data_IF_728080530656
#
_entry.id   IF_728080530656
#
_cell.length_a   1.000
_cell.length_b   1.000
_cell.length_c   1.000
_cell.angle_alpha   90.00
_cell.angle_beta   90.00
_cell.angle_gamma   90.00
#
_symmetry.space_group_name_H-M   'P 1'
#
loop_
_entity.id
_entity.type
_entity.pdbx_description
1 polymer ?
#
# COMPACT_ATOMS: atom_id res chain seq x y z
N UNK A 1 -59.08 16.01 -1.51
CA UNK A 1 -58.05 14.81 -1.21
C UNK A 1 -56.52 15.70 -1.65
N UNK A 2 -55.89 16.32 -1.46
CA UNK A 2 -54.41 16.60 -1.77
C UNK A 2 -53.89 15.16 -2.41
N UNK A 3 -53.91 14.96 -3.82
CA UNK A 3 -52.72 13.77 -3.86
C UNK A 3 -51.45 14.45 -3.32
N UNK A 4 -50.80 13.68 -2.28
CA UNK A 4 -49.32 13.87 -2.02
C UNK A 4 -48.31 13.55 -3.63
N UNK A 5 -47.81 15.10 -4.01
CA UNK A 5 -47.55 14.81 -5.33
C UNK A 5 -45.91 14.30 -4.49
N UNK A 6 -45.59 12.79 -5.30
CA UNK A 6 -44.43 12.05 -4.50
C UNK A 6 -43.50 13.03 -5.37
N UNK A 7 -42.51 13.92 -4.64
CA UNK A 7 -41.69 14.62 -5.31
C UNK A 7 -40.16 13.72 -5.48
N UNK A 8 -39.99 13.78 -7.02
CA UNK A 8 -39.55 13.32 -7.98
C UNK A 8 -38.24 13.01 -6.89
N UNK A 9 -37.70 11.97 -6.72
CA UNK A 9 -36.29 11.93 -6.05
C UNK A 9 -34.81 11.85 -6.80
N UNK A 10 -34.08 12.91 -6.62
CA UNK A 10 -32.74 12.57 -6.55
C UNK A 10 -32.03 12.17 -5.57
N UNK A 11 -31.06 11.37 -5.65
CA UNK A 11 -29.99 10.91 -4.25
C UNK A 11 -28.63 11.12 -4.75
N UNK A 12 -27.74 11.05 -3.93
CA UNK A 12 -26.45 10.84 -4.52
C UNK A 12 -25.29 10.02 -3.88
N UNK A 13 -24.62 9.21 -4.62
CA UNK A 13 -24.39 7.63 -4.21
C UNK A 13 -22.83 7.86 -4.58
N UNK A 14 -21.99 6.70 -4.06
CA UNK A 14 -20.67 6.38 -4.56
C UNK A 14 -20.28 7.58 -4.76
N UNK A 15 -19.89 7.80 -3.30
CA UNK A 15 -18.60 9.53 -3.14
C UNK A 15 -17.14 8.73 -3.52
N UNK A 16 -16.32 9.22 -3.70
CA UNK A 16 -15.17 9.21 -3.88
C UNK A 16 -13.89 10.23 -3.46
N UNK A 17 -13.05 9.71 -2.84
CA UNK A 17 -11.76 11.01 -2.37
C UNK A 17 -10.87 10.54 -3.45
N UNK A 18 -10.44 11.39 -4.17
CA UNK A 18 -9.14 10.78 -4.70
C UNK A 18 -9.11 9.67 -6.06
N UNK A 19 -10.57 9.73 -6.68
CA UNK A 19 -10.93 8.43 -6.97
C UNK A 19 -11.12 7.32 -6.49
N UNK A 20 -10.93 6.98 -4.82
CA UNK A 20 -10.95 5.61 -4.54
C UNK A 20 -11.96 6.16 -3.55
N UNK A 21 -12.61 4.67 -2.72
CA UNK A 21 -13.84 4.59 -2.09
C UNK A 21 -13.04 4.37 -0.22
N UNK A 22 -13.51 5.67 0.20
CA UNK A 22 -12.76 5.47 1.84
C UNK A 22 -11.18 5.76 2.00
N UNK A 23 -10.41 6.16 1.10
CA UNK A 23 -9.07 5.65 1.10
C UNK A 23 -8.66 6.11 2.32
N UNK A 24 -7.56 5.58 2.98
CA UNK A 24 -6.38 5.26 3.81
C UNK A 24 -5.56 6.02 3.16
N UNK A 25 -4.26 6.68 3.94
CA UNK A 25 -3.15 7.13 4.14
C UNK A 25 -3.10 8.07 3.05
N UNK A 26 -3.90 8.75 2.20
CA UNK A 26 -3.76 9.85 1.22
C UNK A 26 -2.86 10.87 1.93
N UNK A 27 -1.75 11.61 0.83
CA UNK A 27 -0.88 12.86 1.24
C UNK A 27 -1.59 14.08 0.19
N UNK A 28 -2.62 14.06 -0.63
CA UNK A 28 -3.11 15.39 -1.35
C UNK A 28 -3.72 16.27 -0.87
N UNK A 29 -3.27 17.24 0.01
CA UNK A 29 -3.60 18.78 0.68
C UNK A 29 -4.54 19.21 0.45
N UNK A 30 -5.00 19.29 -0.82
CA UNK A 30 -6.50 19.60 -1.35
C UNK A 30 -7.28 17.99 -2.16
N UNK A 31 -7.52 17.10 -1.32
CA UNK A 31 -7.63 15.86 -2.03
C UNK A 31 -9.29 16.19 -2.54
N UNK A 32 -9.83 15.73 -3.86
CA UNK A 32 -10.36 15.91 -4.86
C UNK A 32 -11.57 15.02 -4.44
N UNK A 33 -13.11 15.68 -4.22
CA UNK A 33 -14.37 14.64 -4.51
C UNK A 33 -14.71 14.54 -5.32
N UNK A 34 -15.80 13.61 -5.18
CA UNK A 34 -16.55 12.92 -6.65
C UNK A 34 -17.88 12.37 -6.03
N UNK A 35 -18.80 12.49 -6.48
CA UNK A 35 -20.18 11.90 -6.49
C UNK A 35 -20.71 11.24 -7.94
N UNK A 36 -21.62 9.80 -7.35
CA UNK A 36 -22.91 9.82 -8.31
C UNK A 36 -24.23 10.75 -8.28
N UNK A 37 -25.11 10.64 -8.85
CA UNK A 37 -26.34 10.82 -8.73
C UNK A 37 -27.44 10.30 -9.32
N UNK A 38 -28.33 9.55 -8.71
CA UNK A 38 -29.08 8.96 -8.99
C UNK A 38 -30.69 9.38 -8.89
N UNK A 39 -31.64 9.76 -10.14
CA UNK A 39 -33.15 10.07 -9.76
C UNK A 39 -33.78 8.73 -10.55
N UNK A 40 -35.18 8.87 -9.94
CA UNK A 40 -36.21 7.90 -10.67
C UNK A 40 -37.07 8.70 -12.01
N UNK A 41 -36.15 9.61 -12.22
CA UNK A 41 -36.58 10.31 -13.81
C UNK A 41 -35.94 10.37 -15.11
N UNK A 42 -36.15 11.23 -15.83
CA UNK A 42 -34.83 11.49 -16.98
C UNK A 42 -34.71 13.06 -16.69
N UNK A 43 -33.97 13.62 -17.50
CA UNK A 43 -33.25 14.96 -17.71
C UNK A 43 -33.35 15.54 -16.47
N UNK A 44 -32.68 14.92 -15.48
CA UNK A 44 -31.96 15.48 -14.27
C UNK A 44 -30.24 16.11 -14.29
N UNK A 45 -30.26 17.36 -13.90
CA UNK A 45 -28.89 18.08 -13.72
C UNK A 45 -28.96 18.34 -12.69
N UNK A 46 -27.66 18.60 -12.06
CA UNK A 46 -27.26 19.14 -10.44
C UNK A 46 -26.79 20.60 -11.56
N UNK A 47 -27.36 21.88 -10.75
CA UNK A 47 -26.75 23.05 -10.34
C UNK A 47 -26.38 23.93 -9.45
N UNK A 48 -26.51 23.04 -8.65
CA UNK A 48 -25.67 23.34 -7.19
C UNK A 48 -25.18 21.86 -6.22
N UNK A 49 -24.24 22.74 -5.45
CA UNK A 49 -24.09 21.50 -4.25
C UNK A 49 -23.73 22.17 -3.10
N UNK A 50 -23.68 21.61 -1.69
CA UNK A 50 -23.01 21.77 -0.71
C UNK A 50 -21.74 20.39 0.05
N UNK A 51 -20.82 20.71 -0.13
CA UNK A 51 -20.36 20.02 0.98
C UNK A 51 -20.21 20.37 2.55
N UNK A 52 -20.06 19.14 3.20
CA UNK A 52 -19.47 19.44 4.84
C UNK A 52 -18.17 18.24 5.11
N UNK A 53 -17.85 18.68 5.94
CA UNK A 53 -16.44 17.79 6.28
C UNK A 53 -16.34 17.92 7.57
N UNK A 54 -15.70 17.05 8.25
CA UNK A 54 -15.89 16.54 9.66
C UNK A 54 -14.45 15.94 10.00
N UNK A 55 -14.41 16.18 10.90
CA UNK A 55 -12.69 15.83 11.69
C UNK A 55 -13.48 14.51 12.89
N UNK A 56 -12.57 13.74 12.65
CA UNK A 56 -12.78 12.28 13.20
C UNK A 56 -12.83 12.79 14.80
N UNK A 57 -13.33 12.64 15.69
CA UNK A 57 -12.56 13.14 17.36
C UNK A 57 -13.35 14.84 17.78
N UNK A 58 -14.04 15.15 16.87
CA UNK A 58 -14.26 16.36 17.23
C UNK A 58 -15.89 16.73 17.30
N UNK A 59 -16.56 17.95 17.83
CA UNK A 59 -17.84 18.56 18.03
C UNK A 59 -18.45 17.72 16.90
N UNK A 60 -19.76 17.54 16.15
CA UNK A 60 -20.79 17.47 15.73
C UNK A 60 -20.50 18.31 14.55
N UNK A 61 -19.95 19.68 14.63
CA UNK A 61 -19.98 20.51 13.76
C UNK A 61 -18.74 20.35 12.57
N UNK A 62 -19.37 20.84 10.75
CA UNK A 62 -18.42 21.08 9.93
C UNK A 62 -17.01 21.48 9.92
N UNK A 63 -15.68 20.73 10.16
CA UNK A 63 -14.61 22.01 9.85
C UNK A 63 -14.80 22.76 8.47
N UNK A 64 -15.20 22.00 7.55
CA UNK A 64 -15.38 22.95 6.44
C UNK A 64 -17.09 22.89 6.20
N UNK A 65 -17.49 23.34 5.58
CA UNK A 65 -19.09 23.61 5.18
C UNK A 65 -18.72 24.72 3.47
N UNK A 66 -19.08 23.94 2.37
CA UNK A 66 -18.76 25.11 1.56
C UNK A 66 -19.86 26.06 0.92
N UNK A 67 -21.04 25.47 1.58
CA UNK A 67 -22.72 26.42 0.89
C UNK A 67 -23.10 25.95 -0.33
N UNK A 68 -23.76 26.41 -0.33
CA UNK A 68 -24.29 26.34 -1.57
C UNK A 68 -23.65 26.63 -2.54
N UNK A 69 -22.98 26.30 -3.32
CA UNK A 69 -22.10 26.51 -4.79
C UNK A 69 -22.42 26.24 -6.16
N UNK A 70 -22.92 27.49 -7.07
CA UNK A 70 -23.69 26.71 -8.07
C UNK A 70 -22.80 26.45 -9.45
N UNK A 71 -22.08 25.07 -9.54
CA UNK A 71 -22.02 24.52 -9.84
C UNK A 71 -22.89 23.14 -10.61
N UNK A 72 -22.43 22.61 -11.93
CA UNK A 72 -22.59 21.36 -12.14
C UNK A 72 -21.86 20.71 -12.02
N UNK A 73 -20.43 20.58 -11.65
CA UNK A 73 -19.32 19.41 -11.30
C UNK A 73 -19.66 18.72 -10.07
N UNK A 74 -19.74 17.17 -10.82
CA UNK A 74 -19.20 16.28 -9.55
C UNK A 74 -18.29 15.45 -9.59
N UNK A 75 -17.66 15.85 -9.92
CA UNK A 75 -16.08 15.16 -10.20
C UNK A 75 -15.14 15.85 -10.06
N UNK A 76 -13.89 15.46 -9.13
CA UNK A 76 -12.49 16.38 -8.80
C UNK A 76 -12.91 17.53 -8.20
N UNK A 77 -14.05 17.83 -7.38
CA UNK A 77 -14.00 19.06 -6.39
C UNK A 77 -13.20 19.17 -5.37
N UNK A 78 -12.50 20.25 -5.50
CA UNK A 78 -11.24 20.13 -4.69
C UNK A 78 -11.69 20.59 -3.33
N UNK A 79 -11.00 20.23 -2.45
CA UNK A 79 -11.39 20.08 -0.86
C UNK A 79 -10.51 21.75 -0.86
N UNK A 80 -11.79 22.65 0.17
CA UNK A 80 -11.09 24.33 0.22
C UNK A 80 -11.42 24.63 1.64
N UNK A 81 -11.08 23.63 2.23
CA UNK A 81 -11.33 23.83 4.01
C UNK A 81 -9.98 24.16 4.97
N UNK A 82 -9.93 24.43 6.05
CA UNK A 82 -8.83 24.52 6.44
C UNK A 82 -7.84 23.78 6.58
N UNK A 83 -6.35 23.69 6.91
CA UNK A 83 -5.47 22.71 6.56
C UNK A 83 -5.31 21.58 7.36
N UNK A 84 -5.63 20.45 6.53
CA UNK A 84 -5.79 18.60 6.89
C UNK A 84 -4.21 18.54 7.71
N UNK A 85 -4.58 17.54 8.91
CA UNK A 85 -3.38 16.98 9.28
C UNK A 85 -2.76 15.63 9.40
N UNK A 86 -1.75 15.21 9.47
CA UNK A 86 -1.31 13.96 9.03
C UNK A 86 -2.05 12.74 10.29
N UNK A 87 -2.41 11.77 9.58
CA UNK A 87 -2.86 10.21 10.55
C UNK A 87 -4.69 10.79 11.21
N UNK A 88 -5.20 11.88 10.51
CA UNK A 88 -6.69 12.42 11.02
C UNK A 88 -7.20 11.66 9.47
N UNK A 89 -8.57 11.10 10.40
CA UNK A 89 -9.52 11.16 9.84
C UNK A 89 -10.80 12.04 9.79
N UNK A 90 -11.25 12.02 8.35
CA UNK A 90 -12.05 13.19 7.81
C UNK A 90 -13.65 12.59 7.21
N UNK A 91 -14.24 12.63 7.84
CA UNK A 91 -15.62 12.29 7.55
C UNK A 91 -16.56 13.65 6.39
N UNK A 92 -16.76 13.42 5.27
CA UNK A 92 -17.65 14.18 4.86
C UNK A 92 -19.16 13.66 3.80
N UNK A 93 -19.93 14.34 3.86
CA UNK A 93 -21.10 14.18 2.87
C UNK A 93 -21.78 15.54 1.94
N UNK A 94 -22.36 15.76 1.20
CA UNK A 94 -22.53 16.00 -0.32
C UNK A 94 -23.89 16.13 -0.54
N UNK A 95 -24.90 17.53 -0.60
CA UNK A 95 -26.24 17.32 -1.24
C UNK A 95 -26.36 18.25 -2.41
N UNK A 96 -27.22 18.18 -3.42
CA UNK A 96 -27.43 18.75 -4.81
C UNK A 96 -28.53 19.59 -4.51
N UNK A 97 -28.41 20.45 -5.56
CA UNK A 97 -29.42 21.35 -5.94
C UNK A 97 -30.04 20.52 -7.39
N UNK A 98 -31.46 20.47 -7.78
CA UNK A 98 -31.59 19.85 -9.27
C UNK A 98 -31.72 20.84 -9.91
N UNK A 99 -31.90 20.69 -11.55
CA UNK A 99 -33.06 22.01 -12.13
C UNK A 99 -34.04 22.60 -11.77
N UNK A 100 -34.62 22.02 -11.15
CA UNK A 100 -36.31 22.59 -9.84
C UNK A 100 -35.55 23.31 -9.38
N UNK A 101 -34.17 23.32 -8.84
CA UNK A 101 -33.89 24.30 -7.12
C UNK A 101 -34.87 23.44 -6.22
N UNK A 102 -34.80 22.00 -6.77
CA UNK A 102 -35.18 21.11 -5.05
C UNK A 102 -33.92 20.50 -4.72
N UNK A 103 -33.45 20.43 -3.51
CA UNK A 103 -32.85 19.96 -2.57
C UNK A 103 -32.92 18.43 -2.40
N UNK A 104 -31.66 17.40 -2.58
CA UNK A 104 -31.60 16.64 -2.33
C UNK A 104 -31.22 16.29 -0.54
N UNK A 105 -31.70 14.97 -0.23
CA UNK A 105 -30.88 14.84 1.15
C UNK A 105 -29.95 14.45 1.06
N UNK A 106 -29.10 14.77 2.03
CA UNK A 106 -27.70 14.58 2.40
C UNK A 106 -26.96 12.92 1.76
N UNK A 107 -26.21 12.72 1.48
CA UNK A 107 -25.44 11.81 0.94
C UNK A 107 -25.60 10.75 2.11
N UNK A 108 -25.33 9.60 2.81
CA UNK A 108 -24.32 8.81 3.39
C UNK A 108 -22.98 9.60 3.41
N UNK A 109 -22.07 9.23 4.77
CA UNK A 109 -21.26 9.79 4.96
C UNK A 109 -19.80 8.98 4.43
N UNK A 110 -18.93 9.61 3.63
CA UNK A 110 -17.89 8.99 3.57
C UNK A 110 -16.49 9.37 4.17
N UNK A 111 -15.39 9.18 3.86
CA UNK A 111 -14.45 9.36 4.48
C UNK A 111 -13.64 9.63 3.89
N UNK A 112 -11.73 9.88 4.20
CA UNK A 112 -10.40 9.64 4.11
C UNK A 112 -9.25 9.98 5.19
N UNK A 113 -8.48 9.30 5.37
CA UNK A 113 -7.79 9.75 6.39
C UNK A 113 -6.51 9.74 5.76
N UNK A 114 -5.55 11.04 6.69
CA UNK A 114 -4.55 11.65 6.00
C UNK A 114 -3.22 10.39 6.04
N UNK A 115 -2.63 10.64 5.50
CA UNK A 115 -0.78 9.55 5.94
C UNK A 115 0.14 10.61 6.79
N UNK A 116 1.46 10.45 6.35
CA UNK A 116 2.12 11.11 6.77
C UNK A 116 2.24 12.13 5.87
N UNK A 117 2.60 13.75 6.08
CA UNK A 117 2.09 14.76 5.45
C UNK A 117 3.54 15.82 5.49
N UNK A 118 4.38 15.31 6.35
CA UNK A 118 5.69 16.09 6.35
C UNK A 118 6.69 14.99 6.81
N UNK A 119 7.96 15.36 5.97
CA UNK A 119 9.02 14.43 6.37
C UNK A 119 9.10 14.20 8.22
N UNK A 120 9.19 15.09 8.64
CA UNK A 120 9.40 15.22 10.16
C UNK A 120 8.37 14.44 11.05
N UNK A 121 7.16 13.89 10.05
CA UNK A 121 6.09 12.71 10.49
C UNK A 121 7.01 11.31 10.55
N UNK A 122 7.88 11.22 10.03
CA UNK A 122 8.71 10.20 9.74
C UNK A 122 9.69 9.62 11.18
N UNK A 123 9.56 9.18 11.83
CA UNK A 123 10.50 9.01 13.09
C UNK A 123 11.48 7.11 13.11
N UNK A 124 11.00 6.63 12.18
CA UNK A 124 11.28 5.62 11.55
C UNK A 124 12.70 5.77 10.87
N UNK A 125 13.49 4.50 11.15
CA UNK A 125 15.15 4.77 10.29
C UNK A 125 14.80 3.94 9.26
N UNK A 126 15.67 4.10 8.25
CA UNK A 126 15.42 3.25 7.12
C UNK A 126 16.57 2.08 7.58
N UNK A 127 16.25 0.85 7.35
CA UNK A 127 16.97 -0.38 7.67
C UNK A 127 17.87 -0.83 6.70
N UNK A 128 18.75 -1.51 6.36
CA UNK A 128 19.20 -2.46 5.36
C UNK A 128 19.83 -3.96 6.59
N UNK A 129 19.52 -5.07 5.93
CA UNK A 129 19.48 -6.20 6.07
C UNK A 129 21.11 -6.59 5.95
N UNK A 130 21.08 -7.46 6.93
CA UNK A 130 22.65 -8.26 6.21
C UNK A 130 22.50 -8.83 5.42
N UNK A 131 22.98 -8.30 3.93
CA UNK A 131 23.33 -8.89 2.68
C UNK A 131 24.13 -8.50 2.57
N UNK A 132 24.68 -9.01 0.98
CA UNK A 132 25.49 -8.66 -0.33
C UNK A 132 24.87 -7.85 -1.00
N UNK A 133 25.57 -6.60 -1.47
CA UNK A 133 25.08 -5.97 -2.57
C UNK A 133 24.57 -6.94 -4.04
N UNK A 134 23.52 -6.37 -4.78
CA UNK A 134 23.16 -6.73 -6.22
C UNK A 134 24.18 -7.24 -7.22
N UNK A 135 24.62 -7.63 -7.76
CA UNK A 135 25.57 -7.64 -8.33
C UNK A 135 24.98 -6.68 -9.73
N UNK A 136 25.57 -6.12 -10.28
CA UNK A 136 24.98 -5.09 -11.53
C UNK A 136 24.76 -5.88 -12.86
N UNK A 137 23.75 -6.39 -13.50
CA UNK A 137 23.86 -7.27 -14.62
C UNK A 137 24.09 -5.97 -15.89
N UNK A 138 24.50 -6.32 -16.81
CA UNK A 138 24.97 -4.91 -17.97
C UNK A 138 23.64 -5.44 -19.46
N UNK A 139 23.32 -4.37 -19.31
CA UNK A 139 22.17 -4.18 -21.01
C UNK A 139 22.95 -5.19 -21.76
N UNK A 140 21.84 -6.29 -21.93
CA UNK A 140 22.02 -7.26 -23.09
C UNK A 140 22.07 -6.49 -24.37
N UNK A 141 23.10 -6.00 -25.37
CA UNK A 141 23.29 -6.02 -26.50
C UNK A 141 22.69 -6.79 -27.52
N UNK A 142 20.85 -6.84 -27.56
CA UNK A 142 20.03 -7.75 -28.53
C UNK A 142 20.78 -7.75 -29.99
N UNK A 143 21.02 -6.68 -30.20
CA UNK A 143 21.99 -6.31 -31.42
C UNK A 143 23.28 -6.81 -32.12
N UNK A 144 24.02 -7.32 -30.92
CA UNK A 144 25.50 -7.95 -31.33
C UNK A 144 24.89 -9.64 -30.45
N UNK A 145 24.24 -9.64 -30.12
CA UNK A 145 23.49 -11.25 -29.83
C UNK A 145 23.23 -12.06 -30.86
N UNK A 146 22.86 -11.93 -31.52
CA UNK A 146 22.15 -11.96 -33.15
C UNK A 146 23.08 -13.25 -34.17
N UNK A 147 22.73 -14.46 -33.34
CA UNK A 147 23.61 -15.45 -33.86
C UNK A 147 24.56 -16.12 -32.96
N UNK A 148 24.93 -15.39 -31.20
CA UNK A 148 25.95 -16.35 -30.73
C UNK A 148 25.26 -16.86 -29.63
N UNK A 149 24.82 -17.80 -29.53
CA UNK A 149 24.80 -18.44 -28.15
C UNK A 149 26.17 -18.56 -26.82
N UNK A 150 25.62 -17.17 -26.42
CA UNK A 150 26.52 -16.87 -24.72
C UNK A 150 26.28 -18.47 -24.10
N UNK A 151 28.04 -18.64 -23.41
CA UNK A 151 27.80 -19.79 -22.95
C UNK A 151 26.67 -19.65 -21.43
N UNK A 152 26.12 -20.90 -21.26
CA UNK A 152 25.28 -20.80 -20.46
C UNK A 152 25.61 -19.80 -19.01
N UNK A 153 24.55 -19.26 -18.67
CA UNK A 153 25.42 -18.81 -17.73
C UNK A 153 25.52 -19.10 -16.24
N UNK A 154 25.79 -18.56 -15.43
CA UNK A 154 26.33 -19.26 -13.94
C UNK A 154 24.52 -19.33 -13.63
N UNK A 155 24.55 -20.89 -13.37
CA UNK A 155 23.09 -20.51 -12.51
C UNK A 155 22.61 -19.60 -11.82
N UNK A 156 20.99 -19.05 -12.16
CA UNK A 156 20.70 -18.00 -11.41
C UNK A 156 20.53 -17.86 -10.02
N UNK A 157 20.75 -18.64 -9.37
CA UNK A 157 21.16 -19.19 -8.02
C UNK A 157 22.39 -18.67 -7.65
N UNK A 158 23.37 -18.32 -8.17
CA UNK A 158 24.66 -18.22 -7.72
C UNK A 158 24.82 -16.93 -8.19
N UNK A 159 24.27 -16.26 -9.06
CA UNK A 159 24.08 -14.89 -9.25
C UNK A 159 23.04 -13.72 -8.53
N UNK A 160 21.90 -14.20 -8.39
CA UNK A 160 21.01 -13.65 -7.99
C UNK A 160 21.08 -13.47 -6.23
N UNK A 161 20.16 -12.92 -5.11
CA UNK A 161 20.89 -12.45 -4.18
C UNK A 161 19.24 -13.62 -3.56
N UNK A 162 19.17 -13.89 -2.53
CA UNK A 162 18.04 -14.28 -1.73
C UNK A 162 17.30 -12.78 -1.44
N UNK A 163 16.28 -13.35 -1.11
CA UNK A 163 15.08 -12.45 -0.47
C UNK A 163 15.47 -12.35 1.04
N UNK A 164 14.69 -11.22 1.84
CA UNK A 164 15.80 -11.33 3.24
C UNK A 164 14.40 -10.98 4.22
N UNK A 165 14.60 -11.72 5.25
CA UNK A 165 13.41 -11.53 6.31
C UNK A 165 13.95 -10.99 7.08
N UNK A 166 13.01 -10.05 7.83
CA UNK A 166 12.82 -9.32 8.69
C UNK A 166 12.56 -9.41 9.89
N UNK A 167 12.67 -9.32 10.87
CA UNK A 167 11.58 -9.00 12.51
C UNK A 167 12.07 -8.47 13.44
N UNK A 168 11.18 -8.01 14.16
CA UNK A 168 11.09 -6.92 15.28
C UNK A 168 10.12 -7.90 16.61
N UNK A 169 10.42 -8.37 17.71
CA UNK A 169 9.29 -8.34 18.81
C UNK A 169 9.33 -7.19 19.43
N UNK A 170 7.64 -6.54 20.32
CA UNK A 170 7.55 -5.62 20.27
C UNK A 170 6.76 -6.02 21.10
N UNK A 171 6.06 -5.68 22.52
CA UNK A 171 5.71 -5.62 23.34
C UNK A 171 4.40 -4.58 23.34
N UNK A 172 3.14 -4.93 23.53
CA UNK A 172 1.81 -4.36 23.41
C UNK A 172 1.71 -3.75 24.74
N UNK A 173 1.23 -2.75 24.79
CA UNK A 173 1.25 -2.18 26.13
C UNK A 173 -0.21 -1.70 26.77
N UNK A 174 -1.17 -2.19 26.37
CA UNK A 174 -2.50 -2.35 26.59
C UNK A 174 -3.67 -2.47 25.01
N UNK A 175 -5.22 -2.74 25.68
CA UNK A 175 -5.74 -3.05 24.94
C UNK A 175 -5.90 -1.70 23.81
N UNK A 176 -5.40 -2.35 22.44
CA UNK A 176 -5.10 -1.41 21.25
C UNK A 176 -6.54 -0.70 20.83
N UNK A 177 -6.66 0.64 20.38
CA UNK A 177 -7.91 1.22 20.08
C UNK A 177 -7.60 1.69 18.42
N UNK A 178 -6.51 1.32 18.05
CA UNK A 178 -6.43 2.03 16.61
C UNK A 178 -5.17 1.86 16.20
N UNK A 179 -4.68 0.73 15.21
CA UNK A 179 -3.15 0.72 15.03
C UNK A 179 -2.98 1.22 13.41
N UNK A 180 -1.92 1.87 12.73
CA UNK A 180 -1.40 2.61 11.47
C UNK A 180 -0.52 2.00 11.53
N UNK A 181 0.04 0.93 10.09
CA UNK A 181 1.66 0.94 9.69
C UNK A 181 1.46 1.42 8.76
N UNK A 182 2.89 2.75 8.53
CA UNK A 182 3.40 3.08 7.07
C UNK A 182 4.54 2.57 6.55
N UNK A 183 4.61 1.84 5.79
CA UNK A 183 5.79 1.23 5.14
C UNK A 183 6.19 1.32 3.46
N UNK A 184 7.63 1.63 3.38
CA UNK A 184 8.22 1.24 2.08
C UNK A 184 9.46 0.69 1.65
N UNK A 185 9.83 0.37 0.38
CA UNK A 185 11.01 -0.67 0.53
C UNK A 185 12.02 0.04 -0.80
N UNK A 186 12.86 -0.19 -0.20
CA UNK A 186 13.81 0.22 -2.07
C UNK A 186 14.16 -1.57 -1.59
N UNK A 187 13.09 -1.91 -2.96
CA UNK A 187 12.82 -3.02 -3.43
C UNK A 187 11.77 -3.08 -3.77
N UNK A 188 10.79 -4.60 -3.44
CA UNK A 188 9.32 -4.77 -2.99
C UNK A 188 9.34 -5.93 -1.81
N UNK A 189 8.07 -5.98 -0.86
CA UNK A 189 7.87 -6.08 0.35
C UNK A 189 6.96 -6.89 0.42
N UNK A 190 6.46 -7.79 2.07
CA UNK A 190 5.29 -8.53 2.10
C UNK A 190 5.57 -8.24 3.29
N UNK A 191 4.38 -8.06 4.43
CA UNK A 191 4.40 -8.23 5.71
C UNK A 191 3.68 -8.72 6.43
N UNK A 192 3.76 -8.77 8.00
CA UNK A 192 3.41 -9.75 8.79
C UNK A 192 3.19 -9.40 9.79
N UNK A 193 2.81 -9.36 10.73
CA UNK A 193 2.10 -9.11 12.08
C UNK A 193 1.53 -10.67 12.37
N UNK A 194 2.20 -11.23 14.13
CA UNK A 194 2.13 -12.30 14.45
C UNK A 194 1.49 -13.56 13.41
N UNK A 195 2.16 -13.90 12.55
CA UNK A 195 1.58 -14.55 11.31
C UNK A 195 0.50 -14.41 10.51
N UNK A 196 -0.27 -13.13 10.61
CA UNK A 196 -0.84 -13.01 9.56
C UNK A 196 -0.55 -11.65 8.75
N UNK A 197 -0.71 -11.86 7.53
CA UNK A 197 -0.73 -11.26 6.56
C UNK A 197 -0.99 -9.67 6.12
N UNK A 198 -0.32 -8.79 6.32
CA UNK A 198 -1.20 -7.18 6.93
C UNK A 198 -1.19 -6.75 5.13
N UNK A 199 -2.27 -6.41 4.76
CA UNK A 199 -2.86 -6.12 3.36
C UNK A 199 -3.24 -7.37 2.27
N UNK A 200 -4.01 -6.96 1.40
CA UNK A 200 -3.56 -7.47 0.42
C UNK A 200 -2.75 -7.62 -1.03
N UNK A 201 -2.01 -6.16 -1.10
CA UNK A 201 -1.26 -5.75 -1.83
C UNK A 201 0.03 -6.99 -2.73
N UNK A 202 -0.21 -6.93 -3.70
CA UNK A 202 1.29 -7.99 -4.25
C UNK A 202 2.06 -6.22 -5.20
N UNK A 203 3.41 -6.84 -5.29
CA UNK A 203 4.33 -6.33 -4.96
C UNK A 203 4.86 -4.59 -4.97
N UNK A 204 4.33 -4.47 -3.66
CA UNK A 204 4.26 -2.87 -2.79
C UNK A 204 5.85 -2.80 -2.31
N UNK A 205 6.54 -1.43 -2.73
CA UNK A 205 5.39 -0.13 -2.88
C UNK A 205 5.28 0.01 -4.58
N UNK A 206 5.46 -0.70 -5.47
CA UNK A 206 5.01 -0.63 -6.81
C UNK A 206 6.67 -0.10 -7.78
N UNK A 207 6.20 0.10 -9.10
CA UNK A 207 7.24 0.69 -9.97
C UNK A 207 6.48 2.19 -9.79
N UNK A 208 8.00 3.02 -9.25
CA UNK A 208 7.96 4.40 -9.36
C UNK A 208 9.80 4.74 -9.98
N UNK A 209 9.71 6.02 -10.27
CA UNK A 209 11.24 6.84 -10.26
C UNK A 209 12.02 6.84 -8.64
N UNK A 210 12.18 5.44 -8.09
CA UNK A 210 12.50 5.58 -6.77
C UNK A 210 13.60 7.12 -6.47
N UNK A 211 14.48 7.38 -7.15
CA UNK A 211 15.37 8.82 -6.71
C UNK A 211 14.23 9.74 -6.62
N UNK A 212 13.02 10.17 -7.37
CA UNK A 212 12.64 11.41 -7.63
C UNK A 212 10.92 11.10 -6.72
N UNK A 213 10.60 10.13 -6.36
CA UNK A 213 9.09 9.72 -5.77
C UNK A 213 9.25 8.19 -4.99
N UNK A 214 8.85 8.03 -4.15
CA UNK A 214 8.66 6.36 -3.77
C UNK A 214 7.58 6.47 -2.64
N UNK A 215 6.73 5.77 -3.13
CA UNK A 215 5.47 5.35 -2.89
C UNK A 215 5.29 4.90 -1.25
N UNK A 216 5.05 5.20 -0.39
CA UNK A 216 4.50 4.22 0.56
C UNK A 216 3.31 4.18 0.75
N UNK A 217 2.71 2.88 1.67
CA UNK A 217 1.28 2.25 2.24
C UNK A 217 1.01 2.80 3.47
N UNK A 218 -0.17 2.94 3.50
CA UNK A 218 -0.41 2.82 4.82
C UNK A 218 -1.96 1.62 4.99
N UNK A 219 -1.31 0.62 6.30
CA UNK A 219 -2.26 0.08 6.30
C UNK A 219 -3.42 -0.05 7.80
N UNK A 220 -4.66 -0.61 7.44
CA UNK A 220 -5.18 -0.69 9.00
C UNK A 220 -4.61 -1.92 9.85
N UNK A 221 -3.83 -1.82 11.05
CA UNK A 221 -3.44 -3.34 11.38
C UNK A 221 -4.20 -3.30 12.93
N UNK A 222 -5.35 -2.76 13.08
CA UNK A 222 -5.83 -2.52 14.59
C UNK A 222 -6.20 -3.95 15.35
N UNK A 223 -6.81 -5.02 13.89
CA UNK A 223 -7.10 -6.09 14.65
C UNK A 223 -5.77 -7.32 14.76
N UNK A 224 -4.88 -6.97 13.98
CA UNK A 224 -3.56 -8.02 14.12
C UNK A 224 -2.85 -8.12 15.26
N UNK A 225 -2.88 -6.73 16.67
CA UNK A 225 -2.28 -6.51 17.45
C UNK A 225 -2.73 -7.10 18.59
N UNK A 226 -1.94 -8.09 19.19
CA UNK A 226 -2.62 -9.19 20.59
C UNK A 226 -2.10 -8.55 21.59
N UNK A 227 -2.59 -9.31 22.68
CA UNK A 227 -1.98 -8.59 24.46
C UNK A 227 -0.46 -9.12 24.06
N UNK A 228 0.63 -8.76 25.24
CA UNK A 228 1.81 -8.64 25.46
C UNK A 228 2.67 -8.68 24.26
N UNK A 229 3.69 -9.72 24.18
CA UNK A 229 4.25 -9.58 22.86
C UNK A 229 3.78 -9.66 21.66
N UNK A 230 4.54 -9.29 20.64
CA UNK A 230 3.91 -9.45 19.39
C UNK A 230 5.26 -9.29 18.17
N UNK A 231 4.84 -9.88 17.23
CA UNK A 231 5.98 -9.65 16.15
C UNK A 231 5.83 -8.99 14.81
N UNK A 232 6.56 -8.19 14.47
CA UNK A 232 6.26 -7.79 12.76
C UNK A 232 7.73 -8.12 12.26
N UNK A 233 7.07 -8.79 10.60
CA UNK A 233 8.10 -9.67 10.12
C UNK A 233 7.72 -8.66 8.66
N UNK A 234 8.76 -8.45 7.97
CA UNK A 234 8.94 -8.07 6.63
C UNK A 234 9.85 -9.37 5.81
N UNK A 235 9.30 -9.43 5.00
CA UNK A 235 10.10 -10.47 3.10
C UNK A 235 10.54 -9.01 2.23
N UNK A 236 11.77 -8.67 2.05
CA UNK A 236 11.95 -8.11 1.26
C UNK A 236 12.70 -9.00 -0.12
N UNK A 237 11.79 -8.80 -1.63
CA UNK A 237 12.81 -8.69 -2.55
C UNK A 237 13.27 -7.76 -3.31
N UNK A 238 14.19 -8.53 -4.84
CA UNK A 238 14.59 -7.19 -5.19
C UNK A 238 13.88 -6.05 -6.09
N UNK A 239 12.63 -6.72 -6.92
CA UNK A 239 11.49 -5.87 -7.01
C UNK A 239 12.27 -4.73 -8.42
N UNK A 240 11.32 -3.74 -8.70
CA UNK A 240 12.07 -2.82 -9.87
C UNK A 240 13.54 -2.15 -9.16
N UNK A 241 13.77 -2.45 -7.86
CA UNK A 241 14.48 -1.27 -7.34
C UNK A 241 16.54 -1.87 -7.65
N UNK A 242 16.32 -3.32 -7.00
CA UNK A 242 17.57 -3.94 -7.64
C UNK A 242 17.64 -5.00 -8.71
N UNK A 243 16.26 -5.59 -9.22
CA UNK A 243 16.35 -6.72 -10.13
C UNK A 243 15.85 -6.23 -11.55
N UNK A 244 16.05 -7.22 -12.07
CA UNK A 244 16.15 -6.55 -14.11
C UNK A 244 14.95 -5.92 -14.26
N UNK A 245 15.19 -5.15 -15.62
CA UNK A 245 13.78 -4.38 -15.99
C UNK A 245 14.41 -4.74 -17.38
N UNK A 246 12.66 -4.29 -18.23
CA UNK A 246 12.63 -4.34 -19.43
C UNK A 246 13.47 -5.76 -19.80
N UNK A 247 13.73 -5.66 -21.78
CA UNK A 247 14.23 -6.15 -22.32
C UNK A 247 15.54 -6.35 -22.61
N UNK A 248 16.13 -5.76 -22.36
CA UNK A 248 17.86 -5.42 -22.20
C UNK A 248 18.03 -6.41 -21.18
N UNK A 249 17.32 -5.96 -19.97
CA UNK A 249 17.55 -6.88 -18.71
C UNK A 249 18.96 -6.35 -17.82
N UNK A 250 18.99 -4.89 -18.09
CA UNK A 250 19.78 -4.67 -17.07
C UNK A 250 18.82 -4.78 -15.72
N UNK A 251 20.09 -4.16 -14.61
CA UNK A 251 19.50 -4.74 -13.49
C UNK A 251 19.81 -3.13 -12.42
N UNK A 252 19.57 -3.25 -11.04
CA UNK A 252 20.11 -2.18 -10.21
C UNK A 252 20.04 -1.02 -10.86
N UNK A 253 18.91 -0.25 -11.42
CA UNK A 253 18.65 1.11 -11.72
C UNK A 253 18.15 1.77 -10.66
N UNK A 254 18.14 1.63 -9.65
CA UNK A 254 17.57 2.30 -8.56
C UNK A 254 18.42 2.52 -7.00
N UNK A 255 19.07 1.05 -6.90
CA UNK A 255 20.09 0.90 -6.42
C UNK A 255 20.46 -0.44 -6.34
N UNK A 256 21.68 -1.06 -5.22
CA UNK A 256 22.21 -2.56 -5.15
C UNK A 256 22.21 -3.02 -4.14
N UNK A 257 20.83 -2.42 -2.79
CA UNK A 257 20.51 -3.11 -1.57
C UNK A 257 19.23 -2.79 -1.05
N UNK A 258 18.78 -3.71 -0.68
CA UNK A 258 17.31 -3.86 -0.29
C UNK A 258 17.35 -3.00 1.31
N UNK A 259 16.33 -2.24 1.47
CA UNK A 259 15.99 -1.72 2.68
C UNK A 259 14.57 -1.21 2.89
N UNK A 260 14.41 -1.72 4.26
CA UNK A 260 12.83 -0.99 4.63
C UNK A 260 12.80 0.08 5.24
N UNK A 261 11.77 0.79 5.49
CA UNK A 261 11.23 1.99 6.16
C UNK A 261 9.68 1.40 6.29
N UNK A 262 9.48 1.56 8.10
CA UNK A 262 8.32 1.19 8.78
C UNK A 262 8.27 1.54 9.67
N UNK A 263 6.77 2.40 10.24
CA UNK A 263 6.54 2.64 11.48
C UNK A 263 5.21 2.19 12.03
N UNK A 264 5.15 1.66 12.33
CA UNK A 264 3.68 1.16 13.17
C UNK A 264 3.35 2.34 14.12
N UNK A 265 2.26 2.71 14.04
CA UNK A 265 1.47 3.70 15.53
C UNK A 265 0.70 3.10 15.81
N UNK A 266 0.34 2.92 17.30
CA UNK A 266 -0.86 2.46 18.20
C UNK A 266 -1.21 3.55 18.68
N UNK A 267 -2.44 3.57 19.35
CA UNK A 267 -3.48 3.86 20.10
C UNK A 267 -3.79 2.84 20.83
N UNK A 268 -4.03 3.49 22.52
CA UNK A 268 -4.57 2.72 23.02
C UNK A 268 -5.68 2.76 23.67
N UNK A 269 -6.65 1.93 24.31
CA UNK A 269 -8.11 2.70 24.77
C UNK A 269 -8.28 3.63 25.86
N UNK A 270 -6.77 3.95 26.74
CA UNK A 270 -6.44 4.68 27.44
C UNK A 270 -6.35 6.29 26.76
N UNK A 271 -5.47 6.19 25.85
CA UNK A 271 -5.16 7.21 24.75
C UNK A 271 -3.89 7.85 24.72
N UNK A 272 -3.08 6.40 25.66
CA UNK A 272 -1.84 6.73 25.11
C UNK A 272 -1.59 5.90 23.63
N UNK A 273 -0.15 6.66 23.58
CA UNK A 273 0.44 5.96 22.06
C UNK A 273 1.92 5.63 22.28
N UNK A 274 1.89 4.44 21.71
CA UNK A 274 3.47 3.67 21.36
C UNK A 274 3.83 3.80 19.85
N UNK A 275 5.20 3.97 19.32
CA UNK A 275 5.13 3.74 17.99
C UNK A 275 6.50 2.21 18.17
N UNK A 276 6.19 1.35 16.65
CA UNK A 276 7.23 0.78 17.14
C UNK A 276 7.70 0.56 15.36
N UNK A 277 9.09 0.93 15.57
CA UNK A 277 9.94 1.79 14.88
C UNK A 277 11.05 0.80 13.91
N UNK A 278 11.14 1.03 12.48
CA UNK A 278 12.28 0.19 11.94
C UNK A 278 13.63 1.27 12.66
N UNK A 279 14.47 0.29 13.18
CA UNK A 279 15.56 0.70 14.03
C UNK A 279 16.38 -0.64 14.07
N UNK A 280 17.81 0.07 14.53
CA UNK A 280 18.61 -1.45 14.97
C UNK A 280 18.21 -2.10 15.45
N UNK A 281 17.16 -2.48 16.16
CA UNK A 281 16.19 -3.61 17.04
C UNK A 281 15.72 -4.70 16.10
N UNK A 282 15.84 -4.35 14.66
CA UNK A 282 14.97 -5.19 13.96
C UNK A 282 16.49 -6.90 13.78
N UNK A 283 16.00 -7.69 13.57
CA UNK A 283 17.29 -8.89 12.91
C UNK A 283 16.94 -9.05 10.98
N UNK A 284 17.50 -9.58 10.67
CA UNK A 284 17.40 -10.11 9.64
C UNK A 284 18.21 -11.69 8.82
N UNK A 285 17.89 -12.11 8.17
CA UNK A 285 18.14 -13.16 7.47
C UNK A 285 17.80 -13.94 5.98
N UNK A 286 18.13 -14.88 5.46
CA UNK A 286 18.21 -15.05 4.19
C UNK A 286 16.80 -16.30 4.91
N UNK A 287 16.26 -16.82 3.83
CA UNK A 287 15.40 -17.70 3.75
C UNK A 287 14.43 -18.79 2.58
N UNK A 288 13.45 -19.05 2.76
CA UNK A 288 13.12 -20.48 1.47
C UNK A 288 13.19 -19.83 -0.24
N UNK A 289 12.64 -18.53 0.25
CA UNK A 289 12.86 -17.39 -1.21
C UNK A 289 14.78 -17.74 -1.26
N UNK A 290 15.36 -18.22 -2.40
CA UNK A 290 16.97 -18.39 -2.55
C UNK A 290 17.09 -17.39 -3.44
N UNK A 291 15.88 -16.75 -4.43
CA UNK A 291 15.94 -15.50 -5.22
C UNK A 291 14.43 -15.21 -5.81
N UNK A 292 14.23 -14.22 -6.53
CA UNK A 292 13.10 -13.59 -6.83
C UNK A 292 13.27 -12.42 -7.65
N UNK A 293 13.12 -13.03 -9.19
CA UNK A 293 12.98 -11.29 -9.59
C UNK A 293 12.29 -11.52 -10.58
N UNK A 294 11.88 -10.50 -11.17
CA UNK A 294 10.21 -10.43 -12.22
C UNK A 294 10.42 -10.81 -13.35
N UNK A 295 11.48 -10.91 -14.03
CA UNK A 295 11.86 -11.33 -15.12
C UNK A 295 12.50 -12.96 -15.23
N UNK A 296 13.68 -13.37 -14.05
CA UNK A 296 13.93 -14.74 -13.98
C UNK A 296 12.35 -15.60 -13.63
N UNK A 297 12.20 -15.22 -12.86
CA UNK A 297 10.83 -15.68 -11.39
C UNK A 297 11.60 -16.14 -10.11
N UNK A 298 11.11 -17.20 -9.55
CA UNK A 298 11.32 -17.06 -8.37
C UNK A 298 11.65 -18.66 -7.76
N UNK A 299 12.41 -19.20 -7.20
CA UNK A 299 12.96 -20.38 -6.78
C UNK A 299 12.47 -20.48 -5.18
N UNK A 300 11.95 -21.63 -4.44
CA UNK A 300 11.45 -21.64 -2.94
C UNK A 300 12.27 -22.80 -2.79
N UNK A 301 12.86 -23.15 -1.77
CA UNK A 301 13.35 -23.93 -1.15
C UNK A 301 12.92 -24.20 0.55
N UNK A 302 11.99 -25.08 0.22
CA UNK A 302 11.18 -25.10 1.86
C UNK A 302 11.79 -25.56 2.92
N UNK A 303 12.99 -26.52 2.58
CA UNK A 303 13.57 -26.82 3.79
C UNK A 303 14.65 -25.82 4.41
N UNK A 304 14.04 -24.50 4.21
CA UNK A 304 14.92 -23.47 4.69
C UNK A 304 14.03 -22.54 5.16
N UNK A 305 12.66 -22.90 5.36
CA UNK A 305 11.58 -21.84 5.89
C UNK A 305 12.06 -22.11 7.95
N UNK A 306 11.66 -20.79 8.42
CA UNK A 306 12.17 -20.25 9.42
C UNK A 306 10.38 -20.55 10.44
N UNK A 307 10.42 -21.96 10.64
CA UNK A 307 8.97 -22.54 11.36
C UNK A 307 8.98 -21.71 13.24
N UNK A 308 7.88 -21.02 12.62
CA UNK A 308 7.37 -20.02 14.19
C UNK A 308 8.42 -18.84 13.76
N UNK A 309 9.09 -17.91 12.83
CA UNK A 309 9.57 -16.65 12.73
C UNK A 309 8.57 -15.77 13.40
N UNK A 310 6.83 -15.77 13.07
CA UNK A 310 6.11 -14.78 13.65
C UNK A 310 5.96 -14.81 15.02
N UNK A 311 6.54 -15.89 15.59
CA UNK A 311 6.27 -15.84 17.19
C UNK A 311 6.89 -15.38 17.89
N UNK A 312 6.62 -14.73 19.14
CA UNK A 312 8.15 -13.86 20.11
C UNK A 312 8.71 -14.65 20.51
N UNK A 313 8.81 -15.92 20.75
CA UNK A 313 9.55 -17.13 21.30
C UNK A 313 10.17 -17.82 20.19
N UNK A 314 10.55 -17.74 19.37
CA UNK A 314 11.57 -17.63 17.82
C UNK A 314 12.85 -17.41 18.36
N UNK A 315 13.48 -18.29 18.07
CA UNK A 315 15.49 -18.19 18.51
C UNK A 315 15.86 -17.44 17.30
N UNK A 316 16.18 -16.58 17.36
CA UNK A 316 17.07 -15.82 16.82
C UNK A 316 18.52 -15.46 16.37
N UNK A 317 19.25 -16.74 17.08
CA UNK A 317 20.55 -17.00 17.52
C UNK A 317 21.52 -16.76 16.32
N UNK A 318 20.80 -17.33 14.74
CA UNK A 318 21.20 -17.29 13.61
C UNK A 318 21.09 -15.90 12.79
N UNK A 319 20.17 -15.19 13.14
CA UNK A 319 19.81 -14.09 12.51
C UNK A 319 20.70 -12.93 12.91
N UNK A 320 21.09 -12.09 12.20
CA UNK A 320 21.83 -10.77 12.13
C UNK A 320 21.55 -9.59 12.04
N UNK A 321 22.09 -8.75 12.55
CA UNK A 321 21.77 -7.18 13.28
C UNK A 321 21.66 -6.69 11.75
N UNK A 322 20.79 -5.91 11.63
CA UNK A 322 20.19 -4.93 10.41
C UNK A 322 21.01 -3.78 10.85
N UNK A 323 21.71 -2.93 9.60
CA UNK A 323 22.15 -1.81 9.85
C UNK A 323 21.61 -0.42 9.17
N UNK A 324 21.43 0.39 10.06
CA UNK A 324 20.74 1.66 9.91
C UNK A 324 21.57 2.54 8.95
N UNK A 325 20.48 2.80 8.00
CA UNK A 325 20.81 4.06 6.97
C UNK A 325 20.52 5.22 6.50
N UNK A 326 20.84 5.83 5.56
CA UNK A 326 20.46 7.40 5.38
C UNK A 326 20.03 7.44 4.27
N UNK A 327 18.74 7.07 3.69
CA UNK A 327 17.87 7.48 2.32
C UNK A 327 17.32 8.38 2.83
N UNK A 328 17.14 9.22 4.04
CA UNK A 328 16.19 10.37 3.73
C UNK A 328 14.90 9.90 3.42
N UNK A 329 13.89 11.15 3.39
CA UNK A 329 12.33 11.25 3.34
C UNK A 329 11.87 11.51 2.03
N UNK A 330 12.19 12.66 1.53
CA UNK A 330 12.36 13.52 1.12
C UNK A 330 11.31 13.38 -0.81
N UNK A 331 11.48 12.08 -1.07
CA UNK A 331 11.10 11.58 -2.05
C UNK A 331 9.78 10.58 -1.50
N UNK A 332 9.63 10.75 -0.51
CA UNK A 332 8.25 9.56 0.08
C UNK A 332 7.37 10.35 -0.12
N UNK A 333 6.25 9.77 -1.24
CA UNK A 333 5.00 10.04 -1.20
C UNK A 333 3.56 8.75 -0.86
N UNK A 334 2.76 9.32 -0.31
CA UNK A 334 1.43 8.27 -0.26
C UNK A 334 1.10 7.47 -1.82
N UNK A 335 0.69 6.38 -1.79
CA UNK A 335 0.46 5.06 -2.85
C UNK A 335 -0.54 6.00 -3.41
N UNK A 336 -0.43 6.19 -4.65
CA UNK A 336 -1.87 7.15 -5.27
C UNK A 336 -2.40 5.93 -6.36
N UNK A 337 -3.85 5.74 -6.36
CA UNK A 337 -4.84 4.72 -7.20
C UNK A 337 -5.05 3.66 -6.34
N UNK A 338 -5.36 2.75 -6.82
CA UNK A 338 -5.79 1.61 -6.14
C UNK A 338 -4.77 0.64 -6.19
N UNK A 339 -4.25 -0.17 -5.51
CA UNK A 339 -2.89 -0.98 -5.47
C UNK A 339 -2.80 -2.25 -6.58
N UNK A 340 -1.78 -3.09 -6.56
CA UNK A 340 -1.50 -4.38 -7.03
C UNK A 340 -2.49 -5.48 -6.79
N UNK A 341 -2.98 -6.21 -6.91
CA UNK A 341 -4.14 -7.17 -6.06
C UNK A 341 -4.59 -8.32 -7.02
N UNK A 342 -4.16 -9.47 -6.17
CA UNK A 342 -5.09 -10.57 -7.10
C UNK A 342 -6.30 -10.44 -7.34
N UNK A 343 -6.98 -10.36 -8.10
CA UNK A 343 -8.77 -9.84 -8.81
C UNK A 343 -8.93 -10.88 -9.24
N UNK A 344 -8.34 -12.21 -9.35
CA UNK A 344 -9.24 -13.43 -10.08
C UNK A 344 -8.54 -14.78 -9.51
N UNK A 345 -8.90 -15.79 -9.75
CA UNK A 345 -8.32 -17.02 -9.39
C UNK A 345 -8.77 -17.99 -10.54
N UNK A 346 -7.86 -18.25 -11.46
CA UNK A 346 -8.73 -19.09 -12.61
C UNK A 346 -7.97 -20.60 -12.03
N UNK A 347 -8.70 -21.01 -12.36
CA UNK A 347 -8.67 -22.95 -12.10
C UNK A 347 -8.00 -23.80 -13.60
N UNK A 348 -7.53 -24.45 -13.36
CA UNK A 348 -6.63 -25.05 -14.70
C UNK A 348 -8.22 -25.65 -15.11
N UNK A 349 -8.09 -25.68 -16.81
CA UNK A 349 -8.90 -26.09 -17.43
C UNK A 349 -8.62 -27.76 -17.95
N UNK A 350 -7.40 -27.82 -18.25
CA UNK A 350 -7.10 -29.32 -18.58
C UNK A 350 -5.89 -29.22 -17.85
N UNK A 351 -5.26 -30.57 -17.82
CA UNK A 351 -3.77 -30.82 -18.01
C UNK A 351 -3.38 -32.00 -19.14
N UNK A 352 -2.26 -31.55 -20.47
CA UNK A 352 -1.82 -31.88 -21.41
C UNK A 352 -0.79 -32.85 -21.46
N UNK A 353 -0.76 -33.53 -21.97
CA UNK A 353 0.94 -34.05 -21.93
C UNK A 353 1.67 -33.78 -23.65
N UNK A 354 2.42 -33.36 -23.44
CA UNK A 354 3.42 -33.46 -24.54
C UNK A 354 3.77 -34.21 -25.48
N UNK A 355 3.92 -34.34 -26.70
CA UNK A 355 4.48 -35.75 -27.50
C UNK A 355 5.73 -36.48 -26.60
N UNK A 356 6.43 -35.39 -26.07
CA UNK A 356 8.36 -35.28 -25.04
C UNK A 356 7.57 -35.89 -23.87
N UNK A 357 6.28 -35.93 -23.15
CA UNK A 357 6.14 -36.32 -22.06
C UNK A 357 5.61 -35.51 -20.94
N UNK A 358 6.22 -34.10 -21.37
CA UNK A 358 5.88 -32.61 -20.23
C UNK A 358 4.78 -32.62 -19.60
N UNK A 359 4.35 -32.35 -18.75
CA UNK A 359 3.34 -31.79 -18.28
C UNK A 359 2.71 -30.02 -18.64
N UNK A 360 1.54 -29.83 -19.44
CA UNK A 360 1.34 -28.38 -19.59
C UNK A 360 0.34 -28.63 -18.78
N UNK A 361 -0.26 -27.24 -17.91
CA UNK A 361 -1.40 -26.90 -17.47
C UNK A 361 -2.35 -26.02 -18.30
N UNK A 362 -3.09 -25.94 -18.70
CA UNK A 362 -4.07 -25.21 -19.35
C UNK A 362 -4.72 -24.05 -18.51
N UNK A 363 -4.96 -23.28 -18.43
CA UNK A 363 -5.64 -22.34 -17.79
C UNK A 363 -7.22 -21.65 -18.71
N UNK A 364 -7.35 -21.97 -19.78
CA UNK A 364 -8.28 -20.81 -20.48
C UNK A 364 -8.88 -21.16 -22.10
#
# INVERSE_FOLDING_TARGET
MGQSINEARVSVFALRCERLNNPLGIDALRPRLAWKLAADHHNVLQTAYQIQVFRAGAPADPIWDSGKVLSDTSIGVDYAGPALESRQRYAWHVRIWDERDAVSDWSSRAWWEMGLLQQVDWQAQWIEPHQKPTTREPVINIFQNLGTISPAPESDGARLNPSQYLRKVFASRGPVARARLYVTAHGVYQLEINGRRVGDQELAPEATAYHEYLQYQTYDVTGLIGPGNNVVGAVLGDGWYCGRIGLPGDSCQYGDKLALLLQLEIEYQDGSRQWVLSDEAFKSATGPLIYSDLFIGERYDARREHAGWHTPEFDELAWQPVTVANYGYGNLVAQYGEPLRVVVELAPRDILNTPTGETVVDFG
#
